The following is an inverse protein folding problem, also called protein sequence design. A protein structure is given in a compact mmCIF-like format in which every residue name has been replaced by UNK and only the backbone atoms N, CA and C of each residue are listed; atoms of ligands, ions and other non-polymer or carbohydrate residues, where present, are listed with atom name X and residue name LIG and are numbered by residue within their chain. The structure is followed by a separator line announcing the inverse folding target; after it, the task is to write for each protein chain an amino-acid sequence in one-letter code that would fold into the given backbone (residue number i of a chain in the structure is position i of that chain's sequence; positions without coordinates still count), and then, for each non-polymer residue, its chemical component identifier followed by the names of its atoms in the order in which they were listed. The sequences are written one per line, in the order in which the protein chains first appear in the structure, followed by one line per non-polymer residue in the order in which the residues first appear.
data_IF_649676452870
#
_entry.id   IF_649676452870
#
_cell.length_a   1.000
_cell.length_b   1.000
_cell.length_c   1.000
_cell.angle_alpha   90.00
_cell.angle_beta   90.00
_cell.angle_gamma   90.00
#
_symmetry.space_group_name_H-M   'P 1'
#
loop_
_entity.id
_entity.type
_entity.pdbx_description
1 polymer ?
#
# COMPACT_ATOMS: atom_id res chain seq x y z
N UNK A 1 5.85 7.04 -25.08
CA UNK A 1 5.69 5.85 -23.74
C UNK A 1 4.29 6.13 -23.23
N UNK A 2 3.54 5.05 -22.76
CA UNK A 2 2.03 5.09 -22.14
C UNK A 2 2.42 4.48 -20.87
N UNK A 3 1.73 4.97 -20.10
CA UNK A 3 1.89 4.65 -18.48
C UNK A 3 0.19 4.44 -17.86
N UNK A 4 -0.36 3.80 -17.57
CA UNK A 4 -0.94 3.90 -16.99
C UNK A 4 -0.97 2.81 -15.39
N UNK A 5 -1.32 3.99 -14.43
CA UNK A 5 -1.59 3.50 -13.06
C UNK A 5 -2.58 4.10 -12.10
N UNK A 6 -3.09 3.81 -10.83
CA UNK A 6 -3.99 4.26 -9.79
C UNK A 6 -3.16 5.54 -9.14
N UNK A 7 -3.53 6.12 -8.16
CA UNK A 7 -2.93 7.13 -7.43
C UNK A 7 -2.81 5.83 -6.08
N UNK A 8 -3.38 5.59 -5.35
CA UNK A 8 -4.37 5.02 -3.94
C UNK A 8 -5.49 3.72 -4.87
N UNK A 9 -5.25 2.69 -3.94
CA UNK A 9 -6.55 1.48 -3.72
C UNK A 9 -7.88 2.11 -3.45
N UNK A 10 -8.71 1.02 -2.44
CA UNK A 10 -10.09 1.30 -2.09
C UNK A 10 -10.41 -0.04 -1.28
N UNK A 11 -10.82 0.18 -0.40
CA UNK A 11 -11.04 -1.42 0.86
C UNK A 11 -12.23 -1.39 0.28
N UNK A 12 -12.98 -0.89 -0.49
CA UNK A 12 -14.27 -1.35 -0.41
C UNK A 12 -15.00 -2.18 -0.18
N UNK A 13 -14.89 -2.31 1.58
CA UNK A 13 -15.88 -3.00 2.66
C UNK A 13 -14.65 -4.11 3.00
N UNK A 14 -13.54 -4.12 2.78
CA UNK A 14 -12.87 -5.20 3.21
C UNK A 14 -12.69 -5.13 4.39
N UNK A 15 -12.17 -6.10 5.50
CA UNK A 15 -11.73 -5.30 6.47
C UNK A 15 -13.03 -4.84 7.67
N UNK A 16 -14.13 -4.91 6.74
CA UNK A 16 -15.10 -4.24 7.36
C UNK A 16 -15.06 -2.41 7.12
N UNK A 17 -14.14 -2.28 6.51
CA UNK A 17 -13.59 -0.86 6.20
C UNK A 17 -14.26 -0.24 4.80
N UNK A 18 -13.80 1.09 4.99
CA UNK A 18 -14.62 1.97 3.73
C UNK A 18 -13.26 3.05 3.44
N UNK A 19 -13.55 3.45 2.13
CA UNK A 19 -12.06 4.00 1.80
C UNK A 19 -10.83 3.96 1.63
N UNK A 20 -9.78 4.78 2.39
CA UNK A 20 -8.21 4.05 2.24
C UNK A 20 -7.10 5.12 3.34
N UNK A 21 -7.88 5.54 3.93
CA UNK A 21 -6.54 5.86 5.27
C UNK A 21 -6.63 4.63 6.12
N UNK A 22 -5.65 3.85 5.54
CA UNK A 22 -5.07 2.45 6.11
C UNK A 22 -4.09 1.73 5.51
N UNK A 23 -3.26 1.31 5.82
CA UNK A 23 -1.53 0.39 4.98
C UNK A 23 -2.25 -0.69 4.43
N UNK A 24 -3.68 -1.31 4.58
CA UNK A 24 -3.68 -2.66 4.01
C UNK A 24 -3.25 -2.39 2.47
N UNK A 25 -2.89 -3.56 2.02
CA UNK A 25 -2.72 -4.09 0.02
C UNK A 25 -3.70 -3.09 -0.53
N UNK A 26 -5.28 -3.81 -0.14
CA UNK A 26 -5.89 -2.79 -0.73
C UNK A 26 -6.26 -1.37 -1.33
N UNK A 27 -5.52 -0.82 -0.22
CA UNK A 27 -5.58 0.72 -0.32
C UNK A 27 -4.54 1.63 -0.63
N UNK A 28 -3.39 -0.08 -0.81
CA UNK A 28 -2.22 0.75 -0.94
C UNK A 28 -1.63 0.43 -2.93
N UNK A 29 -1.78 -0.97 -2.82
CA UNK A 29 -1.39 -1.73 -4.14
C UNK A 29 -2.13 -1.17 -5.73
N UNK A 30 -1.69 -0.41 -6.36
CA UNK A 30 -2.26 -0.04 -7.26
C UNK A 30 -1.82 -1.05 -9.00
N UNK A 31 -2.61 -1.14 -10.12
CA UNK A 31 -1.94 -1.12 -11.28
C UNK A 31 -0.84 -0.19 -11.91
N UNK A 32 0.19 -0.77 -12.32
CA UNK A 32 1.13 -0.16 -12.85
C UNK A 32 1.00 -0.65 -14.54
N UNK A 33 0.82 -0.27 -15.27
CA UNK A 33 1.03 -0.69 -16.93
C UNK A 33 1.41 0.09 -17.50
N UNK A 34 2.96 -0.37 -18.33
CA UNK A 34 4.05 0.41 -19.11
C UNK A 34 3.90 -0.19 -20.83
N UNK A 35 3.75 0.97 -21.54
CA UNK A 35 3.74 0.41 -23.32
C UNK A 35 5.22 1.61 -23.31
N UNK A 36 5.97 0.65 -24.16
CA UNK A 36 6.93 2.06 -25.48
C UNK A 36 7.92 1.14 -25.57
N UNK A 37 8.59 1.98 -26.98
CA UNK A 37 9.73 1.32 -27.59
C UNK A 37 10.91 0.91 -25.86
N UNK A 38 11.27 -0.02 -26.70
CA UNK A 38 12.43 -0.74 -25.87
C UNK A 38 11.88 -1.38 -24.31
N UNK A 39 10.67 -1.90 -24.47
CA UNK A 39 9.89 -2.10 -22.93
C UNK A 39 9.77 -4.03 -23.50
N UNK A 40 10.01 -4.66 -22.72
CA UNK A 40 9.82 -6.27 -23.05
C UNK A 40 7.86 -6.23 -22.87
N UNK A 41 7.25 -6.97 -24.38
CA UNK A 41 6.58 -7.06 -24.43
C UNK A 41 5.44 -8.61 -23.74
N UNK A 42 4.40 -7.84 -23.31
CA UNK A 42 3.57 -8.63 -23.18
C UNK A 42 4.33 -9.74 -21.22
N UNK A 43 5.07 -9.09 -20.90
CA UNK A 43 5.69 -9.30 -19.65
C UNK A 43 5.25 -8.94 -18.49
N UNK A 44 5.27 -9.53 -16.94
CA UNK A 44 4.92 -9.36 -15.56
C UNK A 44 6.40 -9.58 -15.01
N UNK A 45 6.35 -8.36 -14.17
CA UNK A 45 7.16 -8.34 -12.91
C UNK A 45 6.59 -8.90 -11.73
N UNK A 46 6.83 -9.34 -10.52
CA UNK A 46 6.81 -9.51 -9.39
C UNK A 46 8.22 -8.59 -8.24
N UNK A 47 8.43 -7.24 -9.23
CA UNK A 47 9.45 -7.11 -7.82
C UNK A 47 8.79 -5.85 -7.44
N UNK A 48 8.93 -5.46 -6.61
CA UNK A 48 8.23 -3.98 -6.12
C UNK A 48 9.17 -3.24 -6.37
N UNK A 49 8.23 -1.66 -6.70
CA UNK A 49 8.05 -0.22 -7.24
C UNK A 49 6.95 0.53 -6.30
N UNK A 50 7.86 1.38 -6.29
CA UNK A 50 7.00 2.78 -5.92
C UNK A 50 6.41 4.09 -6.70
N UNK A 51 5.60 4.47 -6.56
CA UNK A 51 5.23 5.53 -7.11
C UNK A 51 5.95 6.57 -7.18
N UNK A 52 6.91 6.97 -6.24
CA UNK A 52 7.89 7.97 -6.63
C UNK A 52 8.64 7.53 -7.41
N UNK A 53 9.33 6.08 -7.64
CA UNK A 53 10.13 5.75 -8.65
C UNK A 53 9.58 5.42 -10.52
N UNK A 54 8.60 6.39 -10.52
CA UNK A 54 7.85 6.26 -12.03
C UNK A 54 8.80 7.82 -12.80
N UNK A 55 9.20 9.01 -11.21
CA UNK A 55 9.57 9.89 -12.35
C UNK A 55 10.81 9.70 -12.95
N UNK A 56 12.03 9.04 -11.71
CA UNK A 56 13.61 8.69 -12.36
C UNK A 56 13.30 7.65 -13.52
N UNK A 57 12.40 6.78 -13.25
CA UNK A 57 11.96 5.86 -14.71
C UNK A 57 11.75 6.65 -16.14
N UNK A 58 10.79 7.77 -15.70
CA UNK A 58 10.67 8.36 -16.73
C UNK A 58 11.64 9.30 -17.76
N UNK A 59 12.26 9.89 -16.68
CA UNK A 59 13.34 10.76 -17.11
C UNK A 59 14.49 10.08 -17.69
N UNK A 60 15.00 9.04 -17.09
CA UNK A 60 15.87 8.02 -17.47
C UNK A 60 15.18 7.49 -19.36
N UNK A 61 14.68 6.84 -19.44
CA UNK A 61 14.09 6.57 -20.41
C UNK A 61 13.78 7.61 -21.83
N UNK A 62 13.91 8.77 -20.90
CA UNK A 62 13.92 10.10 -21.79
C UNK A 62 14.96 11.09 -22.45
N UNK A 63 16.10 10.11 -22.05
CA UNK A 63 17.44 10.37 -21.85
C UNK A 63 17.62 11.62 -21.02
N UNK A 64 16.65 12.01 -20.18
CA UNK A 64 16.95 13.66 -19.32
C UNK A 64 17.53 13.39 -18.27
N UNK A 65 18.49 14.48 -17.62
CA UNK A 65 19.23 14.61 -16.53
C UNK A 65 18.52 13.66 -14.88
N UNK A 66 19.00 13.23 -14.35
CA UNK A 66 18.91 12.79 -13.09
C UNK A 66 18.80 13.61 -11.94
N UNK A 67 17.01 14.00 -11.07
CA UNK A 67 17.15 15.18 -10.35
C UNK A 67 17.34 14.40 -8.74
N UNK A 68 18.54 15.05 -8.29
CA UNK A 68 19.14 14.58 -7.19
C UNK A 68 18.21 14.66 -5.77
N UNK A 69 17.10 15.26 -5.68
CA UNK A 69 16.22 15.43 -4.79
C UNK A 69 15.10 14.32 -4.89
N UNK A 70 15.18 13.46 -5.74
CA UNK A 70 14.23 12.61 -5.69
C UNK A 70 14.67 11.27 -4.79
N UNK A 71 13.66 10.71 -4.31
CA UNK A 71 14.16 9.80 -3.37
C UNK A 71 14.01 8.58 -4.23
N UNK A 72 13.28 8.43 -5.05
CA UNK A 72 12.88 7.16 -6.17
C UNK A 72 13.94 6.41 -6.50
N UNK A 73 13.84 5.34 -6.80
CA UNK A 73 15.04 5.17 -7.77
C UNK A 73 14.39 3.85 -9.46
N UNK A 74 15.21 4.53 -10.52
CA UNK A 74 14.97 4.26 -11.90
C UNK A 74 14.42 2.75 -11.84
N UNK A 75 13.57 1.72 -12.05
CA UNK A 75 13.00 0.70 -12.38
C UNK A 75 13.01 -0.06 -13.82
N UNK A 76 14.17 0.82 -14.73
CA UNK A 76 14.23 1.11 -16.21
C UNK A 76 14.82 -0.22 -16.99
N UNK A 77 15.61 -0.66 -16.48
CA UNK A 77 15.86 -2.11 -16.08
C UNK A 77 15.12 -3.39 -16.09
N UNK A 78 13.93 -3.07 -14.76
CA UNK A 78 13.00 -4.07 -14.83
C UNK A 78 12.28 -3.80 -16.30
N UNK A 79 11.76 -2.89 -16.59
CA UNK A 79 11.15 -2.81 -18.06
C UNK A 79 11.61 -3.80 -19.13
N UNK A 80 13.14 -3.82 -18.96
CA UNK A 80 13.74 -4.57 -20.29
C UNK A 80 13.54 -6.05 -19.52
N UNK A 81 14.02 -6.47 -18.31
CA UNK A 81 14.20 -7.92 -17.75
C UNK A 81 13.25 -7.52 -16.32
N UNK A 82 12.29 -7.99 -16.75
CA UNK A 82 11.28 -8.18 -15.72
C UNK A 82 11.63 -9.01 -14.38
N UNK A 83 12.84 -9.93 -14.43
CA UNK A 83 13.49 -10.48 -13.45
C UNK A 83 14.41 -10.25 -12.98
N UNK A 84 14.87 -9.21 -13.31
CA UNK A 84 16.28 -8.65 -12.77
C UNK A 84 16.62 -8.44 -11.69
N UNK A 85 17.97 -9.41 -11.13
CA UNK A 85 17.99 -9.97 -10.05
C UNK A 85 19.02 -8.45 -9.32
N UNK A 86 19.09 -7.41 -10.39
CA UNK A 86 19.73 -6.26 -9.07
C UNK A 86 18.69 -5.63 -8.60
N UNK A 87 17.58 -5.32 -9.24
CA UNK A 87 16.61 -4.66 -8.43
C UNK A 87 15.94 -5.62 -7.24
N UNK A 88 16.66 -4.95 -5.78
CA UNK A 88 15.86 -6.14 -4.87
C UNK A 88 15.59 -4.86 -3.78
N UNK A 89 14.41 -4.31 -3.72
CA UNK A 89 14.41 -3.50 -2.76
C UNK A 89 12.96 -3.16 -2.36
N UNK A 90 12.79 -2.71 -1.04
CA UNK A 90 11.48 -2.81 -0.53
C UNK A 90 10.44 -1.55 -1.07
N UNK A 91 9.40 -1.63 -0.91
CA UNK A 91 8.37 -0.41 -1.17
C UNK A 91 7.68 0.11 0.80
N UNK A 92 7.83 1.49 0.33
CA UNK A 92 7.13 2.18 1.50
C UNK A 92 5.60 2.80 1.63
N UNK A 93 4.64 3.18 2.57
CA UNK A 93 3.83 3.68 2.53
C UNK A 93 3.75 4.37 3.77
N UNK A 94 3.09 5.64 3.82
CA UNK A 94 2.74 6.68 4.92
C UNK A 94 1.70 7.27 4.99
N UNK A 95 0.86 6.92 6.23
CA UNK A 95 -0.58 8.19 6.73
C UNK A 95 0.28 8.72 8.01
N UNK A 96 -1.05 9.53 8.24
CA UNK A 96 -0.89 10.28 9.77
C UNK A 96 -1.14 8.94 11.15
N UNK A 97 0.30 8.98 11.17
CA UNK A 97 0.09 8.18 12.55
C UNK A 97 0.87 6.72 11.86
N UNK A 98 0.94 6.27 10.97
CA UNK A 98 1.36 5.17 10.67
C UNK A 98 2.82 4.97 9.55
N UNK A 99 3.32 3.97 9.55
CA UNK A 99 3.92 3.56 8.50
C UNK A 99 4.65 1.67 8.23
N UNK A 100 4.24 1.62 6.88
CA UNK A 100 4.24 0.42 6.21
C UNK A 100 5.68 0.40 5.38
N UNK A 101 5.89 -0.96 5.40
CA UNK A 101 6.97 -1.25 4.26
C UNK A 101 6.77 -2.78 4.03
N UNK A 102 6.96 -3.10 2.44
CA UNK A 102 6.17 -4.64 1.88
C UNK A 102 7.97 -4.77 1.31
N UNK A 103 8.17 -6.22 1.69
CA UNK A 103 9.29 -6.84 0.90
C UNK A 103 9.70 -8.30 1.33
N UNK A 104 9.11 -8.66 0.15
CA UNK A 104 9.15 -10.28 -0.41
C UNK A 104 8.06 -10.45 -0.20
N UNK A 105 7.82 -11.73 0.39
CA UNK A 105 6.30 -11.92 0.78
C UNK A 105 5.43 -11.24 1.94
N UNK A 106 6.74 -10.15 3.09
CA UNK A 106 5.82 -9.65 4.16
C UNK A 106 5.38 -7.90 3.73
N UNK A 107 4.11 -7.89 4.38
CA UNK A 107 4.09 -6.42 4.32
C UNK A 107 4.33 -6.11 6.16
N UNK A 108 5.03 -5.42 7.10
CA UNK A 108 4.72 -4.71 8.30
C UNK A 108 4.66 -3.37 8.49
N UNK A 109 3.73 -3.15 9.52
CA UNK A 109 2.96 -2.14 9.67
C UNK A 109 3.43 -1.74 11.04
N UNK A 110 3.71 -0.12 11.39
CA UNK A 110 3.77 0.32 12.76
C UNK A 110 2.54 1.24 12.65
N UNK A 111 1.96 1.46 14.13
CA UNK A 111 1.15 2.67 14.39
C UNK A 111 1.99 3.43 15.82
N UNK A 112 1.66 4.73 15.34
CA UNK A 112 2.55 5.42 16.24
C UNK A 112 4.16 5.18 16.85
N UNK A 113 4.95 5.11 15.99
CA UNK A 113 6.01 4.13 16.21
C UNK A 113 5.88 2.67 17.20
N UNK A 114 4.73 2.22 16.91
CA UNK A 114 4.49 0.60 17.67
C UNK A 114 3.71 0.99 18.81
N UNK A 115 3.78 1.94 19.07
CA UNK A 115 2.78 2.57 20.82
C UNK A 115 1.12 2.28 20.58
N UNK A 116 0.60 2.27 19.03
CA UNK A 116 -0.30 1.85 18.95
C UNK A 116 -1.19 0.68 18.29
N UNK A 117 -0.09 -0.16 18.18
CA UNK A 117 0.06 -1.44 17.80
C UNK A 117 1.12 -2.18 16.08
N UNK A 118 1.42 -3.03 15.89
CA UNK A 118 2.11 -3.38 15.42
C UNK A 118 1.63 -4.73 14.28
N UNK A 119 1.66 -4.16 13.04
CA UNK A 119 1.00 -5.86 12.20
C UNK A 119 1.90 -5.88 10.95
N UNK A 120 1.85 -7.38 10.96
CA UNK A 120 3.30 -8.30 10.32
C UNK A 120 1.75 -9.28 9.75
N UNK A 121 2.17 -9.52 7.94
CA UNK A 121 1.50 -10.41 7.71
C UNK A 121 2.34 -10.75 6.29
N UNK A 122 2.16 -12.69 6.15
CA UNK A 122 2.49 -12.68 4.78
C UNK A 122 1.57 -12.80 3.76
N UNK A 123 1.90 -12.36 2.84
CA UNK A 123 1.09 -12.04 1.80
C UNK A 123 1.38 -13.19 0.27
N UNK A 124 1.88 -14.04 1.14
CA UNK A 124 1.92 -15.54 0.29
C UNK A 124 1.31 -16.13 0.61
N UNK A 125 0.61 -16.45 2.36
CA UNK A 125 0.09 -17.48 2.84
C UNK A 125 -1.41 -16.72 3.25
N UNK A 126 -1.19 -15.63 3.34
CA UNK A 126 -2.46 -14.99 3.62
C UNK A 126 -2.66 -13.37 2.91
N UNK A 127 -3.19 -13.01 1.47
CA UNK A 127 -3.15 -12.90 0.64
C UNK A 127 -4.37 -11.29 1.17
N UNK A 128 -5.24 -11.75 2.18
CA UNK A 128 -6.11 -11.06 2.68
C UNK A 128 -5.87 -10.11 4.04
N UNK A 129 -4.70 -10.67 4.72
CA UNK A 129 -3.86 -9.61 5.99
C UNK A 129 -5.22 -10.35 7.04
N UNK A 130 -5.75 -11.00 7.48
CA UNK A 130 -6.42 -11.60 7.92
C UNK A 130 -5.89 -11.82 9.64
N UNK A 131 -4.67 -12.66 9.19
CA UNK A 131 -3.46 -13.27 10.75
C UNK A 131 -2.43 -12.40 11.12
N UNK A 132 -2.61 -11.47 11.93
CA UNK A 132 -1.30 -10.36 12.57
C UNK A 132 -0.36 -11.56 13.07
N UNK A 133 0.61 -11.17 12.40
CA UNK A 133 2.04 -12.21 13.18
C UNK A 133 2.88 -11.38 13.78
N UNK A 134 2.41 -10.08 13.86
CA UNK A 134 3.48 -9.40 14.64
C UNK A 134 3.97 -9.36 16.03
N UNK A 135 3.29 -10.38 16.89
CA UNK A 135 3.53 -10.57 18.21
C UNK A 135 3.61 -12.40 18.14
N UNK A 136 4.12 -12.70 17.70
CA UNK A 136 4.27 -14.28 17.33
C UNK A 136 5.76 -14.55 17.57
N UNK A 137 5.97 -15.06 18.82
CA UNK A 137 7.64 -15.49 18.65
C UNK A 137 8.61 -16.04 17.62
N UNK A 138 7.96 -16.78 17.15
CA UNK A 138 8.91 -17.54 15.63
C UNK A 138 9.36 -16.52 15.08
N UNK A 139 8.12 -15.28 14.94
CA UNK A 139 8.35 -14.15 13.91
C UNK A 139 8.74 -12.83 14.02
N UNK A 140 9.79 -13.19 15.63
CA UNK A 140 10.65 -11.69 15.89
C UNK A 140 11.99 -11.17 14.88
N UNK A 141 12.32 -12.13 14.60
CA UNK A 141 13.43 -12.02 13.61
C UNK A 141 12.92 -10.94 12.02
N UNK A 142 11.97 -11.51 12.05
CA UNK A 142 11.25 -10.80 10.28
C UNK A 142 10.58 -9.58 10.82
N UNK A 143 10.25 -9.07 12.47
CA UNK A 143 9.67 -8.28 12.51
C UNK A 143 10.64 -6.84 12.78
N UNK A 144 11.71 -7.90 13.66
CA UNK A 144 12.87 -6.97 13.84
C UNK A 144 13.82 -6.10 12.54
N UNK A 145 14.08 -6.74 11.29
CA UNK A 145 14.33 -7.04 10.40
C UNK A 145 13.74 -5.81 9.26
N UNK A 146 12.64 -5.52 9.15
CA UNK A 146 11.17 -5.10 8.35
C UNK A 146 11.08 -3.77 9.25
N UNK A 147 11.67 -3.47 10.81
CA UNK A 147 11.22 -2.59 11.86
C UNK A 147 12.07 -1.53 11.20
N UNK A 148 13.61 -2.32 10.85
CA UNK A 148 14.72 -1.24 10.71
C UNK A 148 15.44 -0.79 9.25
N UNK A 149 13.88 -1.13 8.59
CA UNK A 149 13.65 -0.85 6.89
C UNK A 149 12.44 0.67 6.97
N UNK A 150 11.96 0.46 8.04
CA UNK A 150 11.07 1.66 8.10
C UNK A 150 11.65 2.82 8.11
N UNK A 151 11.71 3.94 7.50
CA UNK A 151 11.99 5.37 7.55
C UNK A 151 11.71 5.98 9.43
N UNK A 152 12.78 6.34 10.31
CA UNK A 152 13.09 6.84 11.37
C UNK A 152 12.52 8.21 11.49
N UNK A 153 12.73 8.87 12.66
CA UNK A 153 11.88 9.93 13.42
C UNK A 153 10.82 10.37 14.12
N UNK A 154 10.59 11.49 13.78
CA UNK A 154 8.84 11.31 14.44
C UNK A 154 7.46 10.84 13.94
N UNK A 155 6.38 10.42 14.22
CA UNK A 155 5.62 10.12 13.61
C UNK A 155 4.39 10.72 14.13
N UNK A 156 3.83 11.53 13.34
CA UNK A 156 1.95 12.55 13.60
C UNK A 156 1.64 11.90 14.38
N UNK A 157 1.55 12.45 15.88
CA UNK A 157 0.20 11.29 16.45
C UNK A 157 -1.31 11.50 15.79
N UNK A 158 -1.70 10.52 16.24
CA UNK A 158 -3.14 10.37 15.67
C UNK A 158 -4.34 10.28 16.41
N UNK A 159 -5.11 11.71 16.58
CA UNK A 159 -6.00 12.26 17.05
C UNK A 159 -6.94 11.19 17.36
N UNK A 160 -7.86 10.79 18.46
CA UNK A 160 -8.58 9.48 18.61
C UNK A 160 -9.36 9.26 17.54
N UNK A 161 -9.13 8.33 16.62
CA UNK A 161 -10.20 7.69 15.58
C UNK A 161 -10.91 6.78 16.14
N UNK A 162 -11.39 6.88 16.58
CA UNK A 162 -12.28 5.74 17.08
C UNK A 162 -13.06 4.50 16.23
N UNK A 163 -13.21 5.68 14.99
CA UNK A 163 -13.33 4.42 13.89
C UNK A 163 -12.69 3.38 13.17
N UNK A 164 -11.45 3.56 13.72
CA UNK A 164 -10.48 2.70 12.74
C UNK A 164 -9.26 1.92 13.81
N UNK A 165 -9.51 1.86 14.94
CA UNK A 165 -8.40 1.01 15.67
C UNK A 165 -8.43 -0.44 15.47
N UNK A 166 -7.51 -1.25 14.91
CA UNK A 166 -7.29 -2.35 14.35
C UNK A 166 -7.20 -3.13 15.72
N UNK A 167 -7.58 -2.75 16.79
CA UNK A 167 -7.83 -3.55 18.25
C UNK A 167 -9.72 -3.62 18.39
N UNK A 168 -10.19 -2.54 17.71
CA UNK A 168 -11.63 -2.31 18.20
C UNK A 168 -12.83 -2.75 16.53
N UNK A 169 -12.55 -3.55 16.10
CA UNK A 169 -13.54 -3.20 14.51
C UNK A 169 -15.03 -2.86 14.75
N UNK A 170 -15.47 -2.55 15.93
CA UNK A 170 -16.65 -2.01 16.23
C UNK A 170 -16.44 -0.41 16.84
N UNK A 171 -16.54 0.41 15.75
CA UNK A 171 -16.72 1.45 16.54
C UNK A 171 -17.93 2.23 16.51
N UNK A 172 -18.71 1.69 17.44
CA UNK A 172 -20.35 1.97 17.69
C UNK A 172 -21.15 1.40 16.59
N UNK A 173 -22.33 0.76 17.29
CA UNK A 173 -23.25 1.47 16.26
C UNK A 173 -23.67 3.07 16.35
N UNK A 174 -23.18 3.77 15.33
CA UNK A 174 -22.95 5.06 15.94
C UNK A 174 -23.23 5.71 14.03
N UNK A 175 -24.01 6.47 13.76
CA UNK A 175 -24.69 6.99 12.70
C UNK A 175 -23.09 7.43 11.64
N UNK A 176 -23.45 7.30 10.85
CA UNK A 176 -21.97 8.00 10.06
C UNK A 176 -22.08 9.41 9.88
N UNK A 177 -20.84 10.42 9.55
CA UNK A 177 -21.23 11.80 9.84
C UNK A 177 -21.50 12.57 8.51
N UNK A 178 -22.60 11.85 7.40
CA UNK A 178 -22.90 12.26 6.50
C UNK A 178 -24.89 12.31 7.11
N UNK A 179 -25.23 13.06 6.79
CA UNK A 179 -26.86 13.63 7.12
C UNK A 179 -27.63 12.39 5.82
N UNK A 180 -28.34 11.58 6.87
CA UNK A 180 -29.29 10.63 5.68
C UNK A 180 -30.55 11.87 5.11
N UNK A 181 -30.12 11.86 4.04
CA UNK A 181 -31.54 12.60 3.48
C UNK A 181 -32.20 11.40 3.88
N UNK A 182 -33.75 12.26 4.56
CA UNK A 182 -34.89 10.95 4.69
C UNK A 182 -35.04 10.59 3.49
N UNK A 183 -35.20 9.14 3.39
CA UNK A 183 -35.89 8.45 2.74
C UNK A 183 -37.84 8.69 2.61
N UNK A 184 -38.12 9.50 1.57
CA UNK A 184 -39.12 9.57 1.19
C UNK A 184 -39.51 9.15 -0.48
N UNK A 185 -39.72 7.70 -0.45
CA UNK A 185 -40.81 6.83 -1.37
C UNK A 185 -39.71 7.10 -2.65
N UNK A 186 -40.05 5.84 -3.16
CA UNK A 186 -39.57 5.50 -4.65
C UNK A 186 -38.22 5.37 -5.02
N UNK A 187 -37.99 4.44 -4.96
CA UNK A 187 -36.77 4.20 -6.15
C UNK A 187 -36.76 2.65 -6.69
N UNK A 188 -37.07 1.74 -8.03
CA UNK A 188 -37.06 1.11 -8.62
C UNK A 188 -35.90 -0.35 -8.72
N UNK A 189 -36.45 -1.37 -8.09
CA UNK A 189 -35.44 -2.38 -8.58
C UNK A 189 -35.18 -2.28 -9.72
N UNK A 190 -33.81 -2.40 -10.22
CA UNK A 190 -33.17 -3.13 -11.58
C UNK A 190 -32.34 -4.50 -11.02
N UNK A 191 -32.51 -5.19 -11.75
CA UNK A 191 -32.20 -6.79 -11.19
C UNK A 191 -31.78 -6.88 -12.58
N UNK A 192 -30.34 -7.04 -13.00
CA UNK A 192 -29.79 -7.45 -14.30
C UNK A 192 -29.86 -8.24 -14.61
N UNK A 193 -30.69 -8.87 -15.89
CA UNK A 193 -30.26 -9.94 -16.97
C UNK A 193 -29.24 -9.10 -17.86
#
# INVERSE_FOLDING_TARGET
MVVFTGDRGDLLGGHEMWEKNLLWEEAEHVPLIIRGPGIARGKVSKKMVEMIDLYPTLTEMAGLPHYARNEGFSFASLLRNPNDPAWDRPAFSQIVGGRSVRYGPWRYTEWVNGKLGRELYNLEEDPLSHRNLANEADQAATVARLAAMLPQGEVEDRPGYTATDPRNPHPGRGNPPFPMVPNTGNCAHWGVG
#
